data_IF_392966945666
#
_entry.id   IF_392966945666
#
_cell.length_a   1.000
_cell.length_b   1.000
_cell.length_c   1.000
_cell.angle_alpha   90.00
_cell.angle_beta   90.00
_cell.angle_gamma   90.00
#
_symmetry.space_group_name_H-M   'P 1'
#
loop_
_entity.id
_entity.type
_entity.pdbx_description
1 polymer ?
#
# COMPACT_ATOMS: atom_id res chain seq x y z
N UNK A 1 17.40 -10.99 -43.14
CA UNK A 1 16.08 -11.96 -43.10
C UNK A 1 15.83 -13.38 -41.68
N UNK A 2 16.92 -13.27 -41.51
CA UNK A 2 17.01 -13.77 -40.00
C UNK A 2 16.77 -12.96 -38.48
N UNK A 3 16.79 -11.67 -38.84
CA UNK A 3 16.42 -11.22 -37.54
C UNK A 3 14.60 -10.19 -37.18
N UNK A 4 14.43 -10.50 -38.56
CA UNK A 4 12.66 -10.43 -38.93
C UNK A 4 11.94 -11.10 -38.70
N UNK A 5 12.00 -12.36 -38.70
CA UNK A 5 11.19 -13.97 -38.22
C UNK A 5 11.34 -13.51 -36.83
N UNK A 6 12.19 -13.38 -36.28
CA UNK A 6 12.54 -13.23 -34.91
C UNK A 6 11.24 -12.52 -33.96
N UNK A 7 11.23 -10.81 -34.43
CA UNK A 7 10.54 -9.77 -34.31
C UNK A 7 8.89 -10.12 -34.76
N UNK A 8 8.70 -11.07 -35.81
CA UNK A 8 7.64 -11.95 -35.88
C UNK A 8 6.54 -12.55 -35.20
N UNK A 9 7.62 -13.74 -34.47
CA UNK A 9 7.77 -14.77 -33.76
C UNK A 9 7.12 -13.89 -32.03
N UNK A 10 8.09 -12.74 -31.75
CA UNK A 10 7.77 -12.35 -30.67
C UNK A 10 6.29 -11.58 -30.57
N UNK A 11 6.23 -10.71 -31.66
CA UNK A 11 4.72 -9.67 -31.84
C UNK A 11 3.55 -10.97 -32.11
N UNK A 12 4.10 -12.03 -32.45
CA UNK A 12 2.52 -13.28 -32.34
C UNK A 12 2.19 -13.64 -30.63
N UNK A 13 3.93 -13.80 -30.29
CA UNK A 13 3.17 -14.22 -28.97
C UNK A 13 2.98 -12.91 -27.90
N UNK A 14 2.83 -11.79 -28.45
CA UNK A 14 1.69 -10.64 -28.21
C UNK A 14 0.45 -10.72 -28.44
N UNK A 15 0.47 -11.13 -29.45
CA UNK A 15 -0.81 -11.10 -30.17
C UNK A 15 -1.85 -12.21 -29.26
N UNK A 16 -1.37 -13.73 -28.83
CA UNK A 16 -1.88 -14.60 -28.35
C UNK A 16 -2.33 -14.45 -26.94
N UNK A 17 -1.05 -13.53 -26.42
CA UNK A 17 -1.11 -13.11 -24.50
C UNK A 17 -2.42 -11.57 -24.97
N UNK A 18 -2.42 -11.65 -25.55
CA UNK A 18 -3.60 -10.27 -25.91
C UNK A 18 -4.76 -10.85 -26.14
N UNK A 19 -5.04 -12.41 -26.72
CA UNK A 19 -6.61 -13.21 -27.11
C UNK A 19 -6.61 -13.54 -25.18
N UNK A 20 -6.11 -13.65 -24.54
CA UNK A 20 -6.56 -14.12 -23.13
C UNK A 20 -7.48 -13.12 -22.31
N UNK A 21 -8.35 -14.47 -22.05
CA UNK A 21 -9.90 -13.78 -21.99
C UNK A 21 -9.84 -12.95 -20.59
N UNK A 22 -8.46 -13.11 -19.45
CA UNK A 22 -8.31 -12.17 -18.35
C UNK A 22 -7.98 -11.06 -18.78
N UNK A 23 -6.97 -10.78 -19.65
CA UNK A 23 -6.90 -9.77 -21.02
C UNK A 23 -7.78 -8.79 -21.39
N UNK A 24 -8.76 -9.72 -21.82
CA UNK A 24 -9.95 -8.85 -22.76
C UNK A 24 -11.25 -8.71 -21.46
N UNK A 25 -10.96 -8.41 -20.12
CA UNK A 25 -11.52 -7.93 -19.38
C UNK A 25 -12.03 -6.42 -19.39
N UNK A 26 -12.57 -5.87 -18.91
CA UNK A 26 -12.36 -4.53 -18.32
C UNK A 26 -10.94 -3.70 -17.33
N UNK A 27 -10.93 -4.65 -16.64
CA UNK A 27 -9.74 -4.90 -15.76
C UNK A 27 -8.08 -4.71 -16.64
N UNK A 28 -8.09 -6.18 -17.49
CA UNK A 28 -7.10 -6.18 -18.72
C UNK A 28 -7.18 -5.26 -19.57
N UNK A 29 -8.07 -5.03 -20.17
CA UNK A 29 -7.97 -3.51 -20.99
C UNK A 29 -7.65 -2.34 -20.64
N UNK A 30 -7.62 -2.02 -19.17
CA UNK A 30 -7.39 -0.61 -18.35
C UNK A 30 -5.56 -0.58 -18.00
N UNK A 31 -5.34 -2.19 -17.34
CA UNK A 31 -3.82 -2.40 -17.42
C UNK A 31 -3.36 -2.20 -19.06
N UNK A 32 -3.61 -3.00 -19.60
CA UNK A 32 -3.25 -3.10 -21.19
C UNK A 32 -2.81 -1.39 -22.00
N UNK A 33 -4.00 -0.52 -21.79
CA UNK A 33 -4.35 0.68 -21.74
C UNK A 33 -2.96 1.78 -21.05
N UNK A 34 -2.96 1.44 -20.16
CA UNK A 34 -1.89 2.14 -19.64
C UNK A 34 -0.45 2.27 -19.37
N UNK A 35 -0.43 1.00 -19.60
CA UNK A 35 1.27 0.31 -19.52
C UNK A 35 1.86 0.82 -21.24
N UNK A 36 0.68 0.75 -22.47
CA UNK A 36 0.79 1.21 -23.42
C UNK A 36 0.90 2.39 -23.81
N UNK A 37 0.15 3.44 -22.72
CA UNK A 37 0.48 4.99 -22.77
C UNK A 37 2.27 4.98 -22.35
N UNK A 38 2.14 4.43 -20.97
CA UNK A 38 3.68 4.77 -20.63
C UNK A 38 4.72 4.27 -21.34
N UNK A 39 4.87 3.18 -22.43
CA UNK A 39 5.78 2.86 -22.98
C UNK A 39 5.73 3.92 -24.11
N UNK A 40 4.92 4.53 -24.77
CA UNK A 40 4.37 5.20 -25.73
C UNK A 40 5.52 6.81 -25.30
N UNK A 41 5.31 6.93 -23.85
CA UNK A 41 5.88 8.19 -23.04
C UNK A 41 7.31 7.81 -23.42
N UNK A 42 7.78 6.35 -22.97
CA UNK A 42 9.30 6.03 -22.89
C UNK A 42 9.52 6.48 -24.37
N UNK A 43 9.50 5.94 -25.06
CA UNK A 43 9.67 5.54 -26.60
C UNK A 43 9.94 7.02 -27.33
N UNK A 44 8.88 7.77 -26.77
CA UNK A 44 8.99 9.44 -27.09
C UNK A 44 10.10 10.37 -26.44
N UNK A 45 10.29 10.01 -25.42
CA UNK A 45 11.60 10.69 -24.89
C UNK A 45 12.78 9.87 -25.58
N UNK A 46 13.06 8.69 -25.69
CA UNK A 46 13.89 8.11 -26.27
C UNK A 46 13.75 8.99 -27.82
N UNK A 47 13.19 9.15 -28.67
CA UNK A 47 13.27 9.46 -29.42
C UNK A 47 13.94 11.15 -30.13
N UNK A 48 13.05 11.62 -28.86
CA UNK A 48 14.03 12.81 -28.64
C UNK A 48 15.42 13.71 -28.60
N UNK A 49 15.77 12.03 -28.22
CA UNK A 49 17.06 12.13 -27.24
C UNK A 49 17.87 11.49 -28.88
N UNK A 50 17.72 10.59 -29.41
CA UNK A 50 17.41 10.04 -30.82
C UNK A 50 18.16 11.49 -31.73
N UNK A 51 17.28 12.30 -32.24
CA UNK A 51 17.19 13.20 -32.78
C UNK A 51 18.30 14.16 -32.39
N UNK A 52 18.04 14.59 -31.26
CA UNK A 52 19.45 15.65 -30.27
C UNK A 52 20.66 15.35 -30.44
N UNK A 53 20.54 13.38 -30.38
CA UNK A 53 22.27 13.24 -31.03
C UNK A 53 22.18 13.32 -32.73
N UNK A 54 21.58 13.27 -33.43
CA UNK A 54 21.81 13.55 -34.97
C UNK A 54 22.31 12.40 -34.95
N UNK A 55 21.84 11.35 -34.55
CA UNK A 55 22.32 9.74 -35.38
C UNK A 55 22.22 9.26 -36.91
N UNK A 56 20.59 9.76 -37.00
CA UNK A 56 20.29 9.80 -38.88
C UNK A 56 21.39 10.71 -39.47
N UNK A 57 21.65 11.63 -39.48
CA UNK A 57 22.16 12.78 -39.91
C UNK A 57 23.99 12.42 -39.93
N UNK A 58 24.31 11.57 -38.61
CA UNK A 58 25.70 10.68 -38.80
C UNK A 58 25.55 9.58 -39.14
N UNK A 59 24.52 9.05 -39.62
CA UNK A 59 24.45 7.81 -40.32
C UNK A 59 24.51 8.05 -42.22
N UNK A 60 24.14 9.12 -42.02
CA UNK A 60 23.96 9.37 -43.75
C UNK A 60 25.58 10.09 -43.84
N UNK A 61 26.54 9.93 -43.47
CA UNK A 61 27.84 10.53 -43.65
C UNK A 61 28.13 9.17 -44.25
N UNK A 62 27.90 7.97 -43.88
CA UNK A 62 28.52 6.65 -44.07
C UNK A 62 27.46 6.19 -45.02
N UNK A 63 27.33 6.70 -46.89
CA UNK A 63 26.27 5.77 -47.20
C UNK A 63 26.43 4.47 -47.70
N UNK A 64 28.08 4.17 -47.68
CA UNK A 64 28.69 2.68 -48.39
C UNK A 64 29.38 1.82 -47.37
N UNK A 65 29.46 2.43 -45.87
CA UNK A 65 29.71 2.10 -44.71
C UNK A 65 28.68 1.67 -43.91
N UNK A 66 27.64 0.59 -44.01
CA UNK A 66 26.62 0.24 -43.07
C UNK A 66 27.39 -0.25 -41.55
N UNK A 67 28.25 -0.66 -41.80
CA UNK A 67 29.08 -1.43 -40.14
C UNK A 67 29.29 -0.05 -39.35
N UNK A 68 29.98 0.66 -39.99
CA UNK A 68 30.39 1.88 -39.62
C UNK A 68 29.67 2.91 -38.85
N UNK A 69 28.43 2.78 -40.10
CA UNK A 69 27.06 3.23 -38.51
C UNK A 69 26.99 2.96 -38.17
N UNK A 70 26.66 1.84 -37.48
CA UNK A 70 26.31 1.14 -36.71
C UNK A 70 26.88 1.05 -35.65
N UNK A 71 28.11 0.59 -35.93
CA UNK A 71 29.16 1.30 -34.98
C UNK A 71 28.97 2.64 -33.89
N UNK A 72 29.31 3.47 -34.29
CA UNK A 72 29.21 4.50 -34.49
C UNK A 72 27.68 5.01 -33.92
N UNK A 73 26.88 4.73 -33.96
CA UNK A 73 25.33 4.88 -33.98
C UNK A 73 25.23 3.94 -32.26
N UNK A 74 25.55 2.86 -32.51
CA UNK A 74 25.70 1.85 -30.86
C UNK A 74 26.59 2.76 -29.67
N UNK A 75 27.92 3.27 -30.17
CA UNK A 75 28.91 3.87 -29.18
C UNK A 75 28.07 5.28 -29.02
N UNK A 76 27.42 5.58 -29.50
CA UNK A 76 26.93 7.21 -28.96
C UNK A 76 25.71 6.72 -27.91
N UNK A 77 24.50 5.44 -28.04
CA UNK A 77 23.39 5.45 -28.46
C UNK A 77 23.23 4.51 -26.56
N UNK A 78 24.36 3.62 -26.61
CA UNK A 78 24.78 2.81 -25.26
C UNK A 78 24.51 3.29 -23.88
N UNK A 79 25.34 4.31 -23.79
CA UNK A 79 24.94 5.59 -22.61
C UNK A 79 24.03 5.82 -22.30
N UNK A 80 22.95 6.67 -23.23
CA UNK A 80 21.84 6.61 -23.31
C UNK A 80 20.53 5.87 -23.03
N UNK A 81 21.06 4.74 -23.77
CA UNK A 81 20.08 3.49 -22.95
C UNK A 81 20.71 2.82 -21.28
N UNK A 82 21.93 3.20 -21.08
CA UNK A 82 22.20 2.92 -19.48
C UNK A 82 21.58 3.73 -19.05
N UNK A 83 21.20 5.02 -19.15
CA UNK A 83 20.87 6.07 -18.65
C UNK A 83 19.09 6.05 -17.90
N UNK A 84 18.89 5.73 -19.52
CA UNK A 84 16.97 5.40 -19.69
C UNK A 84 16.03 4.54 -18.88
N UNK A 85 17.28 3.36 -19.18
CA UNK A 85 17.00 1.89 -18.55
C UNK A 85 16.33 1.50 -17.14
N UNK A 86 16.67 2.35 -16.35
CA UNK A 86 16.32 2.37 -14.68
C UNK A 86 14.64 2.76 -14.79
N UNK A 87 14.90 4.00 -15.89
CA UNK A 87 13.24 4.55 -15.93
C UNK A 87 12.36 3.24 -16.96
N UNK A 88 12.47 2.55 -17.63
CA UNK A 88 11.88 1.46 -18.31
C UNK A 88 11.80 0.78 -16.85
N UNK A 89 12.70 0.35 -16.30
CA UNK A 89 12.30 -0.50 -15.60
C UNK A 89 11.16 -0.24 -14.53
N UNK A 90 11.65 1.18 -13.95
CA UNK A 90 10.43 1.99 -12.77
C UNK A 90 9.24 1.38 -13.36
N UNK A 91 9.11 1.81 -14.81
CA UNK A 91 7.78 2.13 -15.23
C UNK A 91 6.90 0.89 -15.65
N UNK A 92 7.50 -0.33 -15.86
CA UNK A 92 7.43 -1.78 -15.83
C UNK A 92 7.09 -2.35 -14.48
N UNK A 93 7.69 -2.17 -13.33
CA UNK A 93 7.56 -2.65 -11.70
C UNK A 93 6.34 -2.05 -11.56
N UNK A 94 5.88 -0.58 -11.42
CA UNK A 94 5.05 0.06 -11.05
C UNK A 94 3.77 -0.83 -11.59
N UNK A 95 3.63 -0.75 -13.19
CA UNK A 95 2.64 -1.00 -14.00
C UNK A 95 2.37 -2.79 -13.26
N UNK A 96 3.36 -3.78 -13.30
CA UNK A 96 2.84 -5.14 -12.44
C UNK A 96 2.50 -4.80 -11.47
N UNK A 97 3.15 -3.81 -10.33
CA UNK A 97 2.57 -3.98 -9.30
C UNK A 97 1.20 -2.83 -9.12
N UNK A 98 0.95 -2.16 -9.76
CA UNK A 98 -0.55 -1.61 -9.70
C UNK A 98 -1.37 -2.71 -10.42
N UNK A 99 -0.91 -3.52 -11.57
CA UNK A 99 -2.07 -4.82 -11.90
C UNK A 99 -2.19 -5.46 -10.93
N UNK A 100 -1.53 -5.68 -10.10
CA UNK A 100 -1.61 -7.15 -8.86
C UNK A 100 -2.21 -6.32 -8.08
N UNK A 101 -1.88 -5.39 -7.63
CA UNK A 101 -2.86 -4.25 -6.29
C UNK A 101 -4.42 -4.80 -7.20
N UNK A 102 -4.50 -4.33 -8.22
CA UNK A 102 -5.88 -4.34 -8.64
C UNK A 102 -6.71 -5.27 -8.89
N UNK A 103 -5.84 -6.49 -9.16
CA UNK A 103 -6.02 -8.31 -9.56
C UNK A 103 -6.83 -8.66 -7.89
N UNK A 104 -6.08 -8.16 -6.96
CA UNK A 104 -6.71 -7.97 -5.22
C UNK A 104 -8.14 -7.49 -4.91
N UNK A 105 -8.10 -6.45 -5.47
CA UNK A 105 -8.84 -5.51 -5.13
C UNK A 105 -10.06 -5.83 -5.67
N UNK A 106 -10.38 -6.50 -7.44
CA UNK A 106 -11.32 -6.93 -7.52
C UNK A 106 -11.65 -8.49 -7.32
N UNK A 107 -10.55 -9.52 -6.81
CA UNK A 107 -11.42 -10.84 -5.98
C UNK A 107 -11.57 -10.52 -5.08
N UNK A 108 -11.51 -9.72 -4.00
CA UNK A 108 -11.99 -9.02 -2.81
C UNK A 108 -13.40 -8.50 -3.19
N UNK A 109 -13.76 -7.89 -4.41
CA UNK A 109 -15.45 -7.46 -4.51
C UNK A 109 -15.63 -8.37 -5.09
N UNK A 110 -15.53 -9.45 -6.27
CA UNK A 110 -16.02 -10.48 -6.82
C UNK A 110 -16.33 -11.09 -5.39
N UNK A 111 -15.99 -11.98 -4.37
CA UNK A 111 -15.69 -12.56 -3.44
C UNK A 111 -17.15 -12.14 -2.60
N UNK A 112 -16.49 -10.75 -2.14
CA UNK A 112 -17.81 -9.79 -1.16
C UNK A 112 -19.16 -10.11 -2.21
N UNK A 113 -19.42 -9.42 -3.43
CA UNK A 113 -20.58 -10.21 -4.44
C UNK A 113 -21.38 -11.44 -4.17
N UNK A 114 -20.03 -12.68 -4.68
CA UNK A 114 -20.89 -13.90 -4.93
C UNK A 114 -21.09 -14.41 -3.43
N UNK A 115 -20.63 -13.45 -2.38
CA UNK A 115 -21.42 -14.21 -0.76
C UNK A 115 -22.19 -13.14 -0.45
N UNK A 116 -22.89 -11.64 -1.20
CA UNK A 116 -24.08 -11.17 -0.99
C UNK A 116 -25.26 -11.84 -1.72
N UNK A 117 -24.60 -12.53 -2.58
CA UNK A 117 -25.96 -12.91 -3.53
C UNK A 117 -26.13 -14.14 -3.41
N UNK A 118 -25.10 -14.92 -3.11
CA UNK A 118 -25.35 -16.35 -2.85
C UNK A 118 -26.20 -16.97 -1.23
N UNK A 119 -26.39 -15.58 -0.97
CA UNK A 119 -26.60 -16.00 1.10
C UNK A 119 -27.61 -15.44 1.85
N UNK A 120 -28.32 -14.26 1.04
CA UNK A 120 -28.48 -13.42 1.90
C UNK A 120 -27.57 -12.66 3.16
N UNK A 121 -27.99 -12.08 3.73
CA UNK A 121 -27.52 -10.89 4.86
C UNK A 121 -27.65 -12.17 6.46
N UNK A 122 -26.26 -13.17 6.12
CA UNK A 122 -25.36 -13.65 6.65
C UNK A 122 -24.33 -13.08 7.28
N UNK A 123 -24.22 -13.29 8.03
CA UNK A 123 -22.60 -12.41 8.74
C UNK A 123 -21.51 -13.47 8.73
N UNK A 124 -21.10 -12.97 7.36
CA UNK A 124 -19.73 -13.26 6.77
C UNK A 124 -18.82 -14.22 7.81
N UNK A 125 -18.37 -15.17 8.32
CA UNK A 125 -17.45 -15.37 9.31
C UNK A 125 -15.91 -14.41 8.93
N UNK A 126 -15.78 -14.05 9.69
CA UNK A 126 -14.26 -13.12 9.17
C UNK A 126 -13.07 -14.27 8.80
N UNK A 127 -12.78 -13.81 7.77
CA UNK A 127 -11.37 -14.81 7.46
C UNK A 127 -10.09 -14.61 8.43
N UNK A 128 -9.61 -16.12 8.95
CA UNK A 128 -8.60 -15.60 9.45
C UNK A 128 -7.46 -14.54 9.42
N UNK A 129 -8.29 -13.65 10.38
CA UNK A 129 -6.54 -12.83 10.26
C UNK A 129 -6.86 -10.95 10.55
N UNK A 130 -8.59 -10.79 10.10
CA UNK A 130 -8.86 -9.33 9.92
C UNK A 130 -8.58 -8.68 11.47
N UNK A 131 -7.45 -7.83 11.06
CA UNK A 131 -7.85 -6.27 12.02
C UNK A 131 -9.02 -5.62 11.54
N UNK A 132 -9.78 -5.04 12.53
CA UNK A 132 -11.03 -4.27 12.22
C UNK A 132 -10.52 -3.65 11.24
N UNK A 133 -11.88 -3.34 9.95
CA UNK A 133 -11.79 -2.55 9.27
C UNK A 133 -12.03 -1.23 9.30
N UNK A 134 -11.85 0.54 8.45
CA UNK A 134 -11.94 1.41 8.87
C UNK A 134 -13.40 1.13 8.91
N UNK A 135 -13.91 2.24 10.19
CA UNK A 135 -14.93 2.57 10.05
C UNK A 135 -15.81 1.23 11.60
N UNK A 136 -14.53 0.77 12.36
CA UNK A 136 -15.16 0.18 13.27
C UNK A 136 -15.80 0.75 14.56
N UNK A 137 -17.16 0.55 14.20
CA UNK A 137 -17.92 0.83 15.48
C UNK A 137 -17.10 0.60 16.66
N UNK A 138 -16.51 -0.87 17.69
CA UNK A 138 -15.99 -0.70 18.60
C UNK A 138 -14.89 0.19 18.44
N UNK A 139 -14.39 0.58 17.70
CA UNK A 139 -13.15 1.19 17.71
C UNK A 139 -13.05 2.92 18.38
N UNK A 140 -14.28 3.10 17.30
CA UNK A 140 -14.76 4.49 17.59
C UNK A 140 -15.50 4.44 18.64
N UNK A 141 -16.40 3.51 19.77
CA UNK A 141 -16.89 3.74 20.71
C UNK A 141 -15.53 3.76 21.93
N UNK A 142 -14.72 3.25 22.03
CA UNK A 142 -13.33 2.99 22.75
C UNK A 142 -12.78 4.39 22.65
N UNK A 143 -12.51 4.72 21.61
CA UNK A 143 -11.79 5.90 21.23
C UNK A 143 -12.89 6.92 21.97
N UNK A 144 -14.01 7.45 21.86
CA UNK A 144 -14.75 7.96 22.38
C UNK A 144 -14.71 8.33 23.75
N UNK A 145 -14.39 7.04 24.74
CA UNK A 145 -14.02 7.07 25.98
C UNK A 145 -12.74 7.44 26.52
N UNK A 146 -12.03 6.96 25.61
CA UNK A 146 -10.49 6.55 26.26
C UNK A 146 -9.31 7.68 25.62
N UNK A 147 -9.81 8.06 24.27
CA UNK A 147 -9.08 9.18 23.66
C UNK A 147 -8.42 10.51 24.47
N UNK A 148 -7.21 10.65 24.05
CA UNK A 148 -6.90 11.95 24.62
C UNK A 148 -6.49 11.68 25.85
N UNK A 149 -6.94 10.90 26.84
CA UNK A 149 -6.78 10.82 28.07
C UNK A 149 -4.88 11.00 28.39
N UNK A 150 -3.97 11.04 27.72
CA UNK A 150 -3.03 11.20 27.61
C UNK A 150 -2.13 12.10 27.17
N UNK A 151 -3.25 13.04 27.00
CA UNK A 151 -2.59 14.64 25.77
C UNK A 151 -2.65 15.46 26.58
N UNK A 152 -1.61 15.95 26.62
CA UNK A 152 -1.22 16.68 27.86
C UNK A 152 -0.89 18.35 27.18
N UNK A 153 -1.44 19.59 28.34
CA UNK A 153 -1.31 20.64 27.75
C UNK A 153 -2.92 21.21 27.17
N UNK A 154 -3.64 20.40 27.12
CA UNK A 154 -5.40 21.04 26.87
C UNK A 154 -6.00 20.81 28.33
N UNK A 155 -7.42 21.57 28.80
CA UNK A 155 -7.87 21.08 29.86
C UNK A 155 -9.14 19.77 29.32
N UNK A 156 -9.57 19.15 30.24
CA UNK A 156 -10.94 18.05 30.17
C UNK A 156 -11.55 18.24 29.53
N UNK A 157 -12.10 19.54 28.92
CA UNK A 157 -12.98 19.76 27.96
C UNK A 157 -12.64 19.67 26.56
N UNK A 158 -11.61 20.37 26.30
CA UNK A 158 -10.85 19.72 25.01
C UNK A 158 -10.74 18.23 24.77
N UNK A 159 -10.70 17.64 25.76
CA UNK A 159 -10.18 16.27 25.69
C UNK A 159 -11.44 15.51 25.33
N UNK A 160 -12.07 15.91 26.09
CA UNK A 160 -13.83 15.52 25.75
C UNK A 160 -13.52 15.23 24.22
N UNK A 161 -13.85 16.50 23.85
CA UNK A 161 -13.76 17.42 22.29
C UNK A 161 -12.93 16.31 21.71
N UNK A 162 -12.21 16.12 22.02
CA UNK A 162 -11.00 15.15 21.07
C UNK A 162 -11.08 13.78 21.44
N UNK A 163 -11.97 12.93 22.21
CA UNK A 163 -12.02 11.74 21.92
C UNK A 163 -13.21 11.77 20.66
N UNK A 164 -14.25 12.70 21.31
CA UNK A 164 -15.48 12.89 20.14
C UNK A 164 -14.88 12.83 19.21
N UNK A 165 -13.73 13.74 18.60
CA UNK A 165 -13.48 13.87 17.16
C UNK A 165 -12.60 12.58 16.81
N UNK A 166 -12.22 11.83 17.60
CA UNK A 166 -11.19 10.68 16.91
C UNK A 166 -12.26 9.57 16.71
N UNK A 167 -13.35 9.49 18.05
CA UNK A 167 -14.46 8.79 17.26
C UNK A 167 -15.14 9.06 16.07
N UNK A 168 -15.45 9.76 16.20
CA UNK A 168 -16.30 10.56 14.84
C UNK A 168 -15.38 10.01 13.29
N UNK A 169 -13.84 10.57 13.82
CA UNK A 169 -12.72 10.22 12.73
C UNK A 169 -13.06 8.17 12.60
N UNK A 170 -12.71 7.78 13.54
CA UNK A 170 -12.93 6.26 13.03
C UNK A 170 -14.31 6.06 11.89
N UNK A 171 -15.29 6.25 12.67
CA UNK A 171 -16.78 6.00 11.62
C UNK A 171 -16.62 6.67 10.66
N UNK A 172 -16.59 7.82 10.50
CA UNK A 172 -16.41 8.63 9.25
C UNK A 172 -14.79 8.00 8.19
N UNK A 173 -14.45 7.08 9.10
CA UNK A 173 -13.39 6.61 7.66
C UNK A 173 -12.45 7.67 7.18
N UNK A 174 -12.02 8.68 8.19
CA UNK A 174 -11.33 9.39 7.90
C UNK A 174 -9.87 9.59 7.48
N UNK A 175 -9.48 8.36 8.11
CA UNK A 175 -7.68 8.46 8.20
C UNK A 175 -6.91 9.38 8.94
N UNK A 176 -5.70 8.61 8.98
CA UNK A 176 -4.98 9.85 9.91
C UNK A 176 -4.62 11.39 9.08
N UNK A 177 -4.39 11.25 8.13
CA UNK A 177 -4.10 12.68 7.71
C UNK A 177 -5.46 13.53 7.60
N UNK A 178 -6.89 12.71 7.20
CA UNK A 178 -8.22 13.14 7.49
C UNK A 178 -8.64 13.81 9.13
N UNK A 179 -8.34 12.67 10.05
CA UNK A 179 -8.63 12.98 11.75
C UNK A 179 -7.22 13.90 11.94
N UNK A 180 -6.25 14.49 11.41
CA UNK A 180 -5.31 15.43 11.76
C UNK A 180 -5.58 16.56 11.31
N UNK A 181 -6.23 16.82 9.84
CA UNK A 181 -7.04 18.23 9.62
C UNK A 181 -8.00 18.22 10.09
N UNK A 182 -8.91 17.71 11.13
CA UNK A 182 -9.97 17.79 11.79
C UNK A 182 -9.84 18.64 13.05
N UNK A 183 -8.64 18.06 13.82
CA UNK A 183 -8.28 17.74 15.24
C UNK A 183 -7.39 19.65 14.94
N UNK A 184 -6.50 20.04 14.20
CA UNK A 184 -5.75 21.45 14.12
C UNK A 184 -7.25 22.39 13.61
N UNK A 185 -8.58 22.02 13.20
CA UNK A 185 -9.11 23.23 12.45
C UNK A 185 -10.08 23.05 13.45
N UNK A 186 -10.69 22.10 14.54
CA UNK A 186 -11.92 22.09 15.26
C UNK A 186 -11.24 22.65 16.46
N UNK A 187 -10.14 21.81 17.36
CA UNK A 187 -9.72 21.50 18.43
C UNK A 187 -8.55 22.93 19.39
N UNK A 188 -7.62 23.33 18.52
CA UNK A 188 -7.29 24.63 18.88
C UNK A 188 -6.24 24.33 18.14
N UNK A 189 -5.60 25.79 17.53
CA UNK A 189 -4.28 26.00 16.64
C UNK A 189 -3.12 25.15 17.13
N UNK A 190 -3.38 24.06 17.21
CA UNK A 190 -2.15 22.68 17.20
C UNK A 190 -1.49 22.52 16.00
N UNK A 191 -0.34 22.43 16.00
CA UNK A 191 0.91 22.19 14.92
C UNK A 191 0.43 21.13 13.58
N UNK A 192 0.37 21.36 12.79
CA UNK A 192 0.18 19.79 11.91
C UNK A 192 0.53 19.18 12.29
N UNK A 193 2.25 18.80 12.70
CA UNK A 193 2.76 17.64 13.62
C UNK A 193 2.11 17.33 14.58
N UNK A 194 1.70 17.83 15.59
CA UNK A 194 0.87 17.71 16.55
C UNK A 194 -0.11 16.79 16.33
N UNK A 195 -0.97 17.56 15.56
CA UNK A 195 -2.61 16.83 15.59
C UNK A 195 -2.25 15.50 14.80
N UNK A 196 -1.16 15.01 13.81
CA UNK A 196 -0.91 14.13 13.24
C UNK A 196 -0.47 13.09 14.26
N UNK A 197 0.40 13.53 15.10
CA UNK A 197 0.50 12.70 16.38
C UNK A 197 -0.51 12.11 17.36
N UNK A 198 -1.59 12.44 17.37
CA UNK A 198 -2.56 12.60 17.98
C UNK A 198 -3.18 11.45 17.14
N UNK A 199 -4.03 11.82 16.22
CA UNK A 199 -4.17 11.38 15.32
C UNK A 199 -4.09 9.66 14.72
N UNK A 200 -2.37 9.38 14.89
CA UNK A 200 -2.04 7.95 14.68
C UNK A 200 -1.72 7.90 15.77
N UNK A 201 -1.71 8.25 17.36
CA UNK A 201 -1.48 7.79 17.91
C UNK A 201 -2.88 7.06 18.76
N UNK A 202 -3.96 7.81 18.70
CA UNK A 202 -5.36 7.62 19.03
C UNK A 202 -5.91 6.89 17.94
N UNK A 203 -6.22 6.90 16.87
CA UNK A 203 -6.66 5.91 16.05
C UNK A 203 -5.75 4.62 16.24
N UNK A 204 -4.18 4.17 16.30
CA UNK A 204 -3.79 2.87 16.53
C UNK A 204 -4.06 2.08 17.72
N UNK A 205 -4.84 3.21 19.00
CA UNK A 205 -4.65 2.70 19.99
C UNK A 205 -6.26 2.00 20.26
N UNK A 206 -7.44 3.02 19.52
CA UNK A 206 -8.40 2.25 19.23
C UNK A 206 -8.56 1.18 18.78
N UNK A 207 -8.12 0.79 17.42
CA UNK A 207 -8.38 0.11 16.47
C UNK A 207 -7.44 -1.18 16.72
N UNK A 208 -6.73 -1.53 17.97
CA UNK A 208 -5.68 -2.38 18.24
C UNK A 208 -6.60 -2.82 19.42
N UNK A 209 -7.31 -2.11 20.11
CA UNK A 209 -8.27 -2.79 21.06
C UNK A 209 -9.06 -2.81 20.88
N UNK A 210 -9.77 -3.02 19.82
CA UNK A 210 -10.93 -3.34 19.17
C UNK A 210 -10.30 -4.67 18.57
N UNK A 211 -9.51 -4.89 18.01
CA UNK A 211 -8.50 -6.18 17.60
C UNK A 211 -8.60 -7.03 18.83
N UNK A 212 -8.36 -6.75 20.08
CA UNK A 212 -7.81 -7.57 21.43
C UNK A 212 -8.96 -8.13 21.48
N UNK A 213 -10.46 -7.23 21.61
CA UNK A 213 -11.38 -7.71 22.08
C UNK A 213 -12.81 -8.65 21.30
N UNK A 214 -11.97 -8.56 20.09
CA UNK A 214 -12.18 -9.35 18.91
C UNK A 214 -11.56 -10.61 18.76
N UNK A 215 -10.62 -10.60 18.94
CA UNK A 215 -9.66 -12.26 19.47
C UNK A 215 -9.89 -12.62 20.56
N UNK A 216 -10.50 -11.93 22.04
CA UNK A 216 -10.96 -12.93 23.13
C UNK A 216 -12.18 -12.95 22.55
N UNK A 217 -13.66 -12.63 21.62
CA UNK A 217 -14.78 -12.85 21.97
C UNK A 217 -14.56 -14.29 20.86
N UNK A 218 -13.66 -14.22 20.02
CA UNK A 218 -13.46 -15.26 19.26
C UNK A 218 -12.85 -16.28 19.68
N UNK A 219 -12.53 -16.27 20.59
CA UNK A 219 -11.98 -17.31 21.77
C UNK A 219 -10.18 -17.78 21.22
N UNK A 220 -9.65 -16.67 20.60
CA UNK A 220 -8.00 -16.72 19.95
C UNK A 220 -7.21 -16.77 21.83
N UNK A 221 -6.43 -17.67 21.60
CA UNK A 221 -5.27 -17.94 22.76
C UNK A 221 -4.23 -17.29 22.74
N UNK A 222 -3.70 -16.70 21.46
CA UNK A 222 -2.48 -16.16 21.66
C UNK A 222 -2.74 -15.20 20.69
N UNK A 223 -1.96 -13.92 20.90
CA UNK A 223 -1.52 -12.69 20.07
C UNK A 223 -0.12 -12.32 19.73
N UNK A 224 0.02 -11.56 18.62
CA UNK A 224 1.38 -11.15 18.60
C UNK A 224 1.34 -9.97 18.02
N UNK A 225 2.15 -9.05 17.15
CA UNK A 225 2.38 -7.16 16.65
C UNK A 225 2.91 -7.66 15.53
N UNK A 226 2.80 -7.06 14.25
CA UNK A 226 3.49 -6.91 13.04
C UNK A 226 4.08 -5.38 13.36
N UNK A 227 4.92 -5.23 12.88
CA UNK A 227 5.68 -3.87 13.01
C UNK A 227 5.31 -3.30 11.77
N UNK A 228 5.58 -2.30 11.85
CA UNK A 228 5.18 -1.19 11.00
C UNK A 228 6.79 -0.99 10.29
N UNK A 229 7.31 -0.18 9.01
CA UNK A 229 8.81 0.28 8.44
C UNK A 229 8.92 0.90 9.70
N UNK A 230 10.49 0.95 9.88
CA UNK A 230 10.94 1.76 10.55
C UNK A 230 10.72 1.88 12.15
N UNK A 231 10.60 0.18 12.70
CA UNK A 231 10.33 0.24 14.33
C UNK A 231 11.08 0.83 15.39
N UNK A 232 10.55 1.43 16.22
CA UNK A 232 11.67 1.41 17.55
C UNK A 232 12.01 0.39 18.37
N UNK A 233 13.32 0.20 19.05
CA UNK A 233 13.57 -0.34 20.17
C UNK A 233 12.27 -1.33 20.79
N UNK A 234 11.65 -0.15 21.03
CA UNK A 234 10.33 -0.82 22.20
C UNK A 234 9.31 -2.26 20.77
N UNK A 235 9.12 -1.55 20.14
CA UNK A 235 7.94 -2.60 19.36
C UNK A 235 8.83 -3.73 18.65
N UNK A 236 10.35 -3.86 17.84
CA UNK A 236 10.91 -4.70 17.65
C UNK A 236 11.10 -5.84 18.89
N UNK A 237 11.34 -5.19 20.32
CA UNK A 237 11.19 -6.30 21.54
C UNK A 237 10.12 -6.68 21.37
N UNK A 238 8.78 -6.37 21.64
CA UNK A 238 7.31 -6.68 21.69
C UNK A 238 7.05 -7.81 20.74
N UNK A 239 7.51 -7.48 19.16
CA UNK A 239 7.69 -8.61 18.29
C UNK A 239 8.41 -9.24 18.05
N UNK A 240 9.89 -9.38 18.73
CA UNK A 240 10.43 -10.62 18.81
C UNK A 240 10.58 -11.07 19.92
N UNK A 241 9.21 -10.95 20.99
CA UNK A 241 8.25 -11.88 21.96
C UNK A 241 7.72 -12.96 21.37
N UNK A 242 7.89 -12.79 20.13
CA UNK A 242 6.51 -13.83 19.25
C UNK A 242 5.15 -14.01 20.12
N UNK A 243 4.32 -15.03 19.37
CA UNK A 243 3.23 -15.49 19.87
C UNK A 243 3.42 -15.37 21.52
N UNK A 244 2.22 -14.53 22.50
CA UNK A 244 2.27 -14.38 23.78
C UNK A 244 0.97 -14.68 23.84
N UNK A 245 0.13 -15.59 25.00
CA UNK A 245 -1.14 -15.75 25.82
C UNK A 245 -2.14 -14.36 25.52
N UNK A 246 -3.34 -14.34 25.23
CA UNK A 246 -3.74 -13.51 24.40
C UNK A 246 -4.25 -12.48 25.63
N UNK A 247 -4.14 -12.94 27.31
CA UNK A 247 -4.12 -12.01 28.43
C UNK A 247 -3.23 -11.06 28.87
N UNK A 248 -2.36 -11.63 28.18
CA UNK A 248 -1.00 -11.39 28.41
C UNK A 248 -0.07 -9.91 27.77
N UNK A 249 0.57 -8.91 28.99
CA UNK A 249 0.85 -8.04 28.55
C UNK A 249 2.37 -8.31 27.60
N UNK A 250 2.48 -7.55 26.78
CA UNK A 250 3.99 -7.77 25.94
C UNK A 250 4.91 -6.92 27.03
N UNK A 251 6.49 -7.77 26.61
CA UNK A 251 7.19 -7.14 27.41
C UNK A 251 7.42 -5.35 27.87
N UNK A 252 6.58 -4.85 27.06
CA UNK A 252 6.59 -3.63 27.21
C UNK A 252 5.16 -2.90 28.33
N UNK A 253 4.76 -4.13 28.90
CA UNK A 253 3.83 -3.48 30.16
C UNK A 253 2.30 -3.67 29.11
N UNK A 254 1.78 -3.25 27.73
CA UNK A 254 1.48 -3.20 27.45
C UNK A 254 0.20 -4.13 26.54
N UNK A 255 -0.87 -4.00 26.73
CA UNK A 255 -1.83 -5.32 26.08
C UNK A 255 -1.80 -5.50 24.44
N UNK A 256 -1.79 -4.29 23.74
CA UNK A 256 -1.53 -4.04 22.47
C UNK A 256 -1.09 -2.68 21.87
N UNK A 257 -0.72 -2.80 20.69
CA UNK A 257 -0.03 -1.14 20.27
C UNK A 257 -1.30 0.07 20.59
N UNK A 258 -0.92 1.12 20.45
CA UNK A 258 0.16 1.57 20.15
C UNK A 258 1.23 1.54 21.67
N UNK A 259 2.59 0.87 21.34
CA UNK A 259 3.26 1.23 22.38
C UNK A 259 4.09 2.53 22.99
N UNK A 260 3.96 3.23 22.18
CA UNK A 260 4.31 4.49 22.15
C UNK A 260 3.52 5.56 21.17
N UNK A 261 3.74 6.70 21.77
CA UNK A 261 3.33 7.77 20.94
C UNK A 261 3.82 7.79 19.32
N UNK A 262 3.02 8.07 18.53
CA UNK A 262 2.51 7.78 16.57
C UNK A 262 3.36 6.14 16.73
N UNK A 263 3.26 5.18 17.67
CA UNK A 263 2.99 3.88 17.14
C UNK A 263 2.63 3.97 15.68
N UNK A 264 2.89 2.92 14.72
CA UNK A 264 2.08 2.24 13.50
C UNK A 264 1.86 0.63 13.55
N UNK A 265 2.25 0.09 14.88
CA UNK A 265 2.23 -1.48 15.02
C UNK A 265 0.98 -1.98 14.75
N UNK A 266 0.85 -3.18 14.48
CA UNK A 266 -1.03 -4.08 14.34
C UNK A 266 -0.71 -5.42 15.21
N UNK A 267 -1.42 -5.57 16.11
CA UNK A 267 -1.83 -6.65 16.67
C UNK A 267 -2.50 -7.64 15.92
N UNK A 268 -2.36 -8.71 16.21
CA UNK A 268 -2.70 -9.64 14.82
C UNK A 268 -2.95 -10.93 15.66
N UNK A 269 -3.45 -12.02 15.60
CA UNK A 269 -3.72 -13.27 16.25
C UNK A 269 -2.67 -14.20 16.07
N UNK A 270 -2.17 -15.06 16.82
CA UNK A 270 -1.27 -15.96 16.57
C UNK A 270 -1.40 -17.55 17.06
N UNK A 271 -0.47 -18.56 16.61
CA UNK A 271 -0.86 -20.04 17.05
C UNK A 271 0.22 -19.52 17.82
N UNK A 272 0.12 -21.13 18.87
CA UNK A 272 1.00 -21.38 20.13
C UNK A 272 2.55 -21.62 19.28
N UNK A 273 3.24 -20.94 19.97
CA UNK A 273 4.50 -21.06 19.41
C UNK A 273 5.07 -22.39 19.45
N UNK A 274 5.82 -22.41 18.24
CA UNK A 274 6.13 -24.10 18.00
C UNK A 274 7.29 -24.54 18.98
N UNK A 275 6.92 -25.73 19.67
CA UNK A 275 7.93 -25.92 20.87
C UNK A 275 9.55 -26.93 20.41
#
# INVERSE_FOLDING_TARGET
MASYTAALEEMSLLEVVLRRPAIQSVAGQQVVRRAKQDLIFYFRQLGRVVELLGLETMSSTFPDNQQAAQQIASLNLAPVLERLGPLLHGLLAQNLQSAFKFGVDQADDLIKRFLMEAIGDIPVPPVVGERPGPGDPQAAAYAEETAARLVTGINEETQRRLAALVGRGIRDKLGVPGLGRAIRHELLQMTRHRSELIATTEMNNAMSESSLQQFIARGRQFKTTVVAADPCPICIGNHAQGPIRINNSFQSGHQHPAFHPRCRCALVPARAPAV
#
